data_IF_400276982317
#
_entry.id   IF_400276982317
#
_cell.length_a   1.000
_cell.length_b   1.000
_cell.length_c   1.000
_cell.angle_alpha   90.00
_cell.angle_beta   90.00
_cell.angle_gamma   90.00
#
_symmetry.space_group_name_H-M   'P 1'
#
loop_
_entity.id
_entity.type
_entity.pdbx_description
1 polymer ?
#
# COMPACT_ATOMS: atom_id res chain seq x y z
N UNK A 1 -22.29 19.72 -1.62
CA UNK A 1 -21.82 18.07 -1.56
C UNK A 1 -22.72 17.20 -1.45
N UNK A 2 -22.46 15.96 -2.15
CA UNK A 2 -23.92 15.12 -2.03
C UNK A 2 -23.90 14.52 -0.54
N UNK A 3 -25.45 14.20 -0.31
CA UNK A 3 -25.51 13.68 1.31
C UNK A 3 -25.02 11.92 1.18
N UNK A 4 -24.57 11.79 2.26
CA UNK A 4 -23.89 10.33 2.97
C UNK A 4 -24.70 9.08 2.10
N UNK A 5 -25.98 9.22 2.39
CA UNK A 5 -27.02 8.32 1.88
C UNK A 5 -26.57 8.36 0.43
N UNK A 6 -26.91 8.92 -0.71
CA UNK A 6 -26.49 9.40 -2.10
C UNK A 6 -25.42 8.95 -2.01
N UNK A 7 -24.57 8.95 -1.64
CA UNK A 7 -22.90 8.67 -2.01
C UNK A 7 -22.97 6.98 -1.81
N UNK A 8 -23.51 6.40 -0.52
CA UNK A 8 -23.86 4.95 -0.31
C UNK A 8 -24.35 4.00 -1.59
N UNK A 9 -25.77 4.41 -2.12
CA UNK A 9 -26.23 4.33 -3.15
C UNK A 9 -25.49 4.13 -4.21
N UNK A 10 -24.89 5.34 -4.47
CA UNK A 10 -23.71 4.98 -6.25
C UNK A 10 -22.71 4.39 -5.80
N UNK A 11 -22.50 4.18 -4.70
CA UNK A 11 -20.74 3.36 -4.48
C UNK A 11 -21.31 1.87 -4.66
N UNK A 12 -22.61 1.35 -3.89
CA UNK A 12 -23.31 -0.08 -4.21
C UNK A 12 -23.80 -0.18 -5.72
N UNK A 13 -24.37 1.05 -6.55
CA UNK A 13 -24.54 0.28 -7.99
C UNK A 13 -23.55 0.78 -8.98
N UNK A 14 -22.24 1.44 -8.48
CA UNK A 14 -21.38 1.37 -9.40
C UNK A 14 -19.60 1.11 -9.02
N UNK A 15 -20.04 0.23 -7.88
CA UNK A 15 -19.00 -0.30 -7.14
C UNK A 15 -18.94 -1.85 -7.01
N UNK A 16 -17.80 -2.54 -7.20
CA UNK A 16 -18.27 -4.11 -6.69
C UNK A 16 -18.64 -4.01 -5.40
N UNK A 17 -19.46 -4.99 -4.83
CA UNK A 17 -20.03 -5.15 -3.87
C UNK A 17 -18.83 -6.15 -2.97
N UNK A 18 -17.66 -6.52 -3.48
CA UNK A 18 -16.73 -7.32 -2.61
C UNK A 18 -15.58 -6.01 -2.39
N UNK A 19 -15.73 -4.61 -2.41
CA UNK A 19 -14.91 -3.57 -1.93
C UNK A 19 -16.13 -2.82 -0.44
N UNK A 20 -15.85 -3.59 0.64
CA UNK A 20 -16.49 -3.50 1.88
C UNK A 20 -15.71 -2.29 1.86
N UNK A 21 -16.69 -1.78 3.12
CA UNK A 21 -16.00 -0.66 4.07
C UNK A 21 -15.35 -1.07 5.09
N UNK A 22 -15.24 -0.05 6.05
CA UNK A 22 -14.24 -0.29 7.59
C UNK A 22 -15.18 -0.49 8.40
N UNK A 23 -16.18 0.59 8.44
CA UNK A 23 -17.16 0.57 9.36
C UNK A 23 -18.23 0.17 9.33
N UNK A 24 -19.12 -0.27 10.39
CA UNK A 24 -20.73 -0.49 9.97
C UNK A 24 -21.61 0.64 9.87
N UNK A 25 -20.98 1.82 10.70
CA UNK A 25 -21.37 3.21 10.03
C UNK A 25 -20.21 3.61 9.00
N UNK A 26 -20.64 3.96 7.81
CA UNK A 26 -19.62 4.71 6.91
C UNK A 26 -19.75 5.83 7.22
N UNK A 27 -18.31 6.31 7.63
CA UNK A 27 -17.90 7.53 7.73
C UNK A 27 -17.43 8.47 6.23
N UNK A 28 -17.98 9.77 5.91
CA UNK A 28 -18.26 10.48 5.10
C UNK A 28 -16.64 11.84 4.92
N UNK A 29 -15.94 10.94 4.94
CA UNK A 29 -14.56 11.98 5.07
C UNK A 29 -14.23 12.93 4.16
N UNK A 30 -13.84 14.17 4.25
CA UNK A 30 -13.54 15.12 3.51
C UNK A 30 -13.01 16.07 3.58
N UNK A 31 -12.00 15.92 4.56
CA UNK A 31 -10.84 16.16 5.13
C UNK A 31 -9.44 15.74 5.88
N UNK A 32 -8.50 15.99 5.33
CA UNK A 32 -6.81 15.80 6.27
C UNK A 32 -6.59 16.50 6.88
N UNK A 33 -5.55 16.75 8.30
CA UNK A 33 -4.93 17.54 8.48
C UNK A 33 -3.77 17.35 9.49
N UNK A 34 -2.99 17.00 9.23
CA UNK A 34 -1.81 16.47 9.83
C UNK A 34 -1.81 15.04 10.89
N UNK A 35 -2.37 14.61 11.51
CA UNK A 35 -2.72 13.42 12.08
C UNK A 35 -4.46 12.99 12.24
N UNK A 36 -4.67 14.16 11.84
CA UNK A 36 -6.68 14.42 11.81
C UNK A 36 -6.91 14.44 10.74
N UNK A 37 -8.50 13.20 10.74
CA UNK A 37 -9.52 13.31 9.66
C UNK A 37 -10.56 14.23 9.90
N UNK A 38 -11.48 14.65 9.13
CA UNK A 38 -12.86 15.16 9.50
C UNK A 38 -13.58 14.67 8.55
N UNK A 39 -14.85 14.85 9.36
CA UNK A 39 -16.35 14.16 7.99
C UNK A 39 -16.71 15.47 7.70
N UNK A 40 -18.08 15.28 7.23
CA UNK A 40 -18.73 16.10 6.31
C UNK A 40 -19.80 17.19 7.51
N UNK A 41 -19.68 16.19 9.10
CA UNK A 41 -20.81 16.45 9.71
C UNK A 41 -19.63 17.62 10.73
N UNK A 42 -17.95 17.75 10.40
CA UNK A 42 -17.25 18.45 11.22
C UNK A 42 -16.69 18.22 11.77
N UNK A 43 -16.74 16.49 12.61
CA UNK A 43 -16.64 16.03 13.29
C UNK A 43 -14.43 15.56 13.28
N UNK A 44 -14.39 15.69 14.16
CA UNK A 44 -12.61 15.34 13.98
C UNK A 44 -12.31 13.92 14.41
N UNK A 45 -11.65 13.38 13.97
CA UNK A 45 -11.29 12.09 14.13
C UNK A 45 -9.28 11.50 14.07
N UNK A 46 -8.70 11.23 15.37
CA UNK A 46 -7.65 10.99 15.38
C UNK A 46 -7.12 9.68 13.85
N UNK A 47 -6.40 10.30 13.40
CA UNK A 47 -5.77 8.92 12.44
C UNK A 47 -5.16 7.72 13.05
N UNK A 48 -5.07 6.72 13.51
CA UNK A 48 -4.79 5.53 13.96
C UNK A 48 -4.40 4.71 13.07
N UNK A 49 -5.10 4.26 11.89
CA UNK A 49 -5.07 3.61 11.00
C UNK A 49 -4.10 3.25 9.79
N UNK A 50 -4.60 4.83 9.15
CA UNK A 50 -3.77 5.30 8.06
C UNK A 50 -2.25 5.60 7.91
N UNK A 51 -1.38 4.47 7.63
CA UNK A 51 0.03 4.08 8.17
C UNK A 51 0.20 4.30 6.50
N UNK A 52 0.01 5.16 5.78
CA UNK A 52 0.81 5.58 4.37
C UNK A 52 1.14 7.09 4.88
N UNK A 53 0.88 8.03 5.64
CA UNK A 53 0.97 9.46 5.51
C UNK A 53 2.07 9.67 6.78
N UNK A 54 3.02 9.24 6.86
CA UNK A 54 4.03 9.73 7.38
C UNK A 54 4.45 11.02 7.75
N UNK A 55 3.78 11.92 7.39
CA UNK A 55 4.21 13.33 7.58
C UNK A 55 2.63 14.38 8.14
N UNK A 56 1.54 13.67 8.07
CA UNK A 56 0.91 13.67 8.13
C UNK A 56 0.03 13.93 7.19
N UNK A 57 -1.17 14.15 7.10
CA UNK A 57 -2.24 14.30 5.72
C UNK A 57 -1.87 15.86 5.32
N UNK A 58 -1.88 15.94 4.46
CA UNK A 58 -1.69 17.33 3.25
C UNK A 58 -0.72 17.92 4.09
N UNK A 59 0.56 17.42 4.12
CA UNK A 59 1.93 18.40 4.40
C UNK A 59 1.95 19.42 3.44
N UNK A 60 2.13 20.58 3.86
CA UNK A 60 2.18 21.33 2.94
C UNK A 60 3.39 21.57 1.62
N UNK A 61 4.53 21.50 2.33
CA UNK A 61 5.69 20.93 1.79
C UNK A 61 5.33 20.10 0.55
N UNK A 62 4.79 19.07 0.62
CA UNK A 62 4.73 18.28 0.13
C UNK A 62 3.60 17.99 -0.97
N UNK A 63 2.39 19.09 -0.65
CA UNK A 63 1.60 19.60 -1.28
C UNK A 63 2.26 20.34 -2.74
N UNK A 64 3.04 21.37 -1.96
CA UNK A 64 3.50 22.22 -3.21
C UNK A 64 4.36 21.91 -4.18
N UNK A 65 5.14 20.85 -3.60
CA UNK A 65 6.45 20.36 -4.22
C UNK A 65 6.02 19.11 -5.50
N UNK A 66 4.72 18.43 -5.10
CA UNK A 66 3.36 17.74 -6.05
C UNK A 66 3.21 18.71 -7.10
N UNK A 67 2.74 19.87 -6.79
CA UNK A 67 2.04 20.78 -7.59
C UNK A 67 2.99 21.77 -8.54
N UNK A 68 4.00 22.06 -7.90
CA UNK A 68 5.27 22.53 -9.02
C UNK A 68 5.83 21.27 -9.91
N UNK A 69 5.66 20.20 -9.57
CA UNK A 69 6.06 19.19 -10.58
C UNK A 69 4.81 18.26 -11.33
N UNK A 70 3.84 18.87 -11.26
CA UNK A 70 2.72 18.46 -11.69
C UNK A 70 2.74 19.91 -13.33
N UNK A 71 2.79 21.06 -13.06
CA UNK A 71 3.06 22.12 -13.41
C UNK A 71 4.05 22.00 -14.65
N UNK A 72 5.51 21.47 -14.17
CA UNK A 72 6.51 21.41 -14.71
C UNK A 72 6.21 20.13 -16.25
N UNK A 73 5.95 19.11 -15.34
CA UNK A 73 6.38 17.70 -15.99
C UNK A 73 5.63 16.49 -15.47
N UNK A 74 4.75 15.50 -15.65
CA UNK A 74 4.77 14.70 -15.82
C UNK A 74 4.54 13.43 -17.15
N UNK A 75 5.67 12.33 -16.68
CA UNK A 75 6.05 11.56 -17.67
C UNK A 75 6.73 10.27 -16.83
N UNK A 76 7.24 9.13 -17.53
CA UNK A 76 7.50 7.95 -17.44
C UNK A 76 8.93 8.04 -17.40
N UNK A 77 9.71 6.98 -16.82
CA UNK A 77 10.99 6.87 -16.75
C UNK A 77 11.48 6.28 -17.97
N UNK A 78 11.40 6.83 -19.41
CA UNK A 78 11.85 6.57 -20.74
C UNK A 78 13.16 7.55 -20.76
N UNK A 79 12.54 9.15 -20.02
CA UNK A 79 13.27 9.70 -20.20
C UNK A 79 14.59 9.96 -18.75
N UNK A 80 15.52 10.58 -18.94
CA UNK A 80 16.57 11.10 -17.99
C UNK A 80 16.10 12.25 -16.93
N UNK A 81 15.39 11.67 -15.46
CA UNK A 81 15.37 12.89 -14.70
C UNK A 81 15.78 12.69 -13.39
N UNK A 82 16.00 14.06 -13.08
CA UNK A 82 17.49 14.35 -11.94
C UNK A 82 16.33 13.52 -10.71
N UNK A 83 15.29 13.92 -10.59
CA UNK A 83 14.78 13.65 -9.49
C UNK A 83 14.30 12.53 -8.65
N UNK A 84 14.28 11.50 -9.61
CA UNK A 84 14.41 9.89 -9.52
C UNK A 84 15.48 9.40 -9.24
N UNK A 85 16.67 9.74 -9.74
CA UNK A 85 18.03 9.94 -9.27
C UNK A 85 18.75 9.86 -8.12
N UNK A 86 18.23 11.45 -8.01
CA UNK A 86 18.66 12.17 -6.57
C UNK A 86 17.69 10.96 -5.07
N UNK A 87 16.87 11.20 -5.88
CA UNK A 87 15.70 10.18 -4.40
C UNK A 87 16.29 8.77 -4.34
N UNK A 88 16.81 8.19 -5.37
CA UNK A 88 17.58 6.74 -5.23
C UNK A 88 18.49 7.01 -4.34
N UNK A 89 19.45 7.94 -4.92
CA UNK A 89 20.73 7.99 -4.10
C UNK A 89 20.54 8.22 -2.57
N UNK A 90 19.21 9.11 -2.12
CA UNK A 90 19.13 9.76 -0.65
C UNK A 90 18.64 8.20 -0.04
N UNK A 91 17.82 7.73 -0.67
CA UNK A 91 17.46 5.85 -0.32
C UNK A 91 18.65 5.27 0.20
N UNK A 92 19.07 5.07 -0.98
CA UNK A 92 20.39 3.66 -0.76
C UNK A 92 21.75 4.00 0.36
N UNK A 93 21.84 6.04 0.45
CA UNK A 93 22.56 6.67 1.39
C UNK A 93 22.14 5.94 2.75
N UNK A 94 20.64 5.42 2.58
CA UNK A 94 20.86 5.39 4.04
C UNK A 94 20.43 3.55 4.39
N UNK A 95 20.80 2.57 3.20
CA UNK A 95 20.76 1.23 3.10
C UNK A 95 21.85 0.92 3.85
N UNK A 96 21.91 -0.36 4.49
CA UNK A 96 23.34 -1.16 4.73
C UNK A 96 24.02 -1.68 3.30
N UNK A 97 25.33 -1.27 3.46
CA UNK A 97 26.55 -1.65 2.72
C UNK A 97 26.02 -2.76 1.57
N UNK A 98 25.86 -2.70 0.47
CA UNK A 98 25.73 -3.55 -1.03
C UNK A 98 23.86 -3.37 -1.00
N UNK A 99 23.87 -2.72 -0.38
CA UNK A 99 22.14 -2.41 -0.94
C UNK A 99 22.10 -1.23 -1.87
N UNK A 100 22.65 -0.70 -2.98
CA UNK A 100 22.94 0.18 -3.74
C UNK A 100 21.89 0.68 -4.88
N UNK A 101 20.80 -0.48 -5.14
CA UNK A 101 20.26 -0.33 -6.07
C UNK A 101 18.63 -0.34 -5.75
N UNK A 102 18.07 0.48 -6.86
CA UNK A 102 16.59 0.76 -6.14
C UNK A 102 15.52 0.63 -7.37
N UNK A 103 14.53 -0.15 -6.63
CA UNK A 103 13.26 -0.49 -8.04
C UNK A 103 12.07 0.12 -7.39
N UNK A 104 11.70 1.53 -7.90
CA UNK A 104 10.47 2.08 -8.49
C UNK A 104 9.08 1.55 -9.16
N UNK A 105 8.45 1.18 -7.73
CA UNK A 105 6.99 0.38 -7.90
C UNK A 105 5.65 1.42 -7.89
N UNK A 106 4.43 1.43 -8.20
CA UNK A 106 3.21 1.88 -8.26
C UNK A 106 2.23 1.17 -6.57
N UNK A 107 3.46 0.39 -6.23
CA UNK A 107 2.33 0.02 -4.79
C UNK A 107 3.53 -1.35 -4.02
N UNK A 108 2.84 -1.39 -2.80
CA UNK A 108 3.72 -2.59 -2.11
C UNK A 108 3.80 -3.91 -2.87
N UNK A 109 2.56 -4.28 -3.94
CA UNK A 109 2.44 -5.42 -4.27
C UNK A 109 3.34 -5.61 -5.25
N UNK A 110 3.34 -4.42 -6.55
CA UNK A 110 4.19 -4.76 -7.08
C UNK A 110 5.84 -4.83 -6.90
N UNK A 111 6.16 -4.22 -5.90
CA UNK A 111 7.31 -4.13 -5.26
C UNK A 111 7.38 -5.52 -4.94
N UNK A 112 7.14 -6.58 -3.69
CA UNK A 112 6.53 -7.63 -3.29
C UNK A 112 6.82 -8.72 -4.46
N UNK A 113 6.23 -8.46 -5.76
CA UNK A 113 6.09 -9.59 -6.84
C UNK A 113 7.03 -9.09 -7.55
N UNK A 114 7.91 -7.84 -7.68
CA UNK A 114 9.12 -8.23 -8.36
C UNK A 114 10.18 -8.71 -7.47
N UNK A 115 10.32 -8.16 -6.31
CA UNK A 115 11.01 -9.31 -5.33
C UNK A 115 11.75 -10.33 -5.40
N UNK A 116 9.74 -11.27 -5.25
CA UNK A 116 10.00 -12.71 -5.61
C UNK A 116 9.96 -13.34 -6.61
N UNK A 117 10.08 -12.29 -7.97
CA UNK A 117 10.70 -12.68 -9.29
C UNK A 117 12.21 -12.91 -9.50
N UNK A 118 12.77 -11.78 -8.90
CA UNK A 118 14.06 -11.72 -8.49
C UNK A 118 14.68 -13.07 -7.77
N UNK A 119 14.28 -12.88 -6.96
CA UNK A 119 14.36 -14.17 -5.37
C UNK A 119 14.53 -15.45 -6.43
N UNK A 120 13.31 -15.67 -6.76
CA UNK A 120 12.70 -17.50 -7.60
C UNK A 120 13.45 -17.46 -9.05
N UNK A 121 14.12 -16.48 -9.79
CA UNK A 121 15.03 -16.46 -10.44
C UNK A 121 16.52 -16.73 -10.14
N UNK A 122 16.89 -16.26 -9.19
CA UNK A 122 18.22 -16.35 -9.07
C UNK A 122 18.25 -18.10 -7.84
N UNK A 123 17.65 -18.22 -7.05
CA UNK A 123 17.07 -19.54 -6.46
C UNK A 123 16.84 -20.70 -7.04
N UNK A 124 16.22 -20.50 -7.89
CA UNK A 124 15.68 -21.41 -8.70
C UNK A 124 14.49 -21.96 -8.00
N UNK A 125 13.48 -21.55 -7.27
CA UNK A 125 12.68 -22.13 -5.88
C UNK A 125 11.47 -21.28 -5.82
N UNK A 126 10.16 -22.04 -5.49
CA UNK A 126 9.72 -21.23 -4.96
C UNK A 126 9.46 -21.57 -3.66
N UNK A 127 9.62 -22.51 -2.97
CA UNK A 127 9.50 -22.31 -1.77
C UNK A 127 9.98 -21.09 -0.76
N UNK A 128 8.44 -20.92 -0.15
CA UNK A 128 8.20 -19.28 0.36
C UNK A 128 7.92 -19.67 2.29
N UNK A 129 8.52 -19.15 3.29
CA UNK A 129 8.22 -18.94 4.30
C UNK A 129 7.79 -17.55 4.46
N UNK A 130 6.22 -17.93 5.45
CA UNK A 130 5.83 -16.67 5.47
C UNK A 130 5.03 -16.55 7.15
N UNK A 131 5.14 -15.48 7.64
CA UNK A 131 4.34 -15.79 9.54
C UNK A 131 3.23 -15.54 9.07
N UNK A 132 2.43 -16.31 10.30
CA UNK A 132 0.83 -16.59 10.09
C UNK A 132 -0.05 -15.53 10.37
N UNK A 133 -0.94 -14.78 10.11
CA UNK A 133 -1.78 -13.65 9.31
C UNK A 133 -0.87 -12.71 8.64
N UNK A 134 0.09 -12.97 7.66
CA UNK A 134 0.58 -12.21 7.02
C UNK A 134 -0.19 -11.41 5.76
N UNK A 135 0.23 -10.61 5.63
CA UNK A 135 -0.45 -9.67 4.40
C UNK A 135 0.49 -9.14 3.00
N UNK A 136 0.66 -9.43 2.25
CA UNK A 136 1.95 -9.14 1.48
C UNK A 136 1.49 -8.18 0.22
N UNK A 137 0.27 -8.63 -0.03
CA UNK A 137 -0.40 -7.68 -1.71
C UNK A 137 -1.64 -8.23 -2.23
N UNK A 138 -1.92 -7.58 -3.11
CA UNK A 138 -3.32 -8.15 -3.95
C UNK A 138 -3.38 -8.88 -4.89
N UNK A 139 -1.76 -8.87 -5.54
CA UNK A 139 -1.25 -9.60 -6.90
C UNK A 139 -1.61 -11.17 -6.52
N UNK A 140 -1.92 -12.00 -7.66
CA UNK A 140 -2.60 -13.45 -7.52
C UNK A 140 -0.87 -14.43 -7.06
N UNK A 141 0.34 -13.69 -7.29
CA UNK A 141 1.34 -14.25 -6.50
C UNK A 141 1.73 -14.22 -5.11
N UNK A 142 0.63 -12.81 -4.73
CA UNK A 142 1.02 -12.37 -3.52
C UNK A 142 -0.07 -12.90 -2.52
N UNK A 143 -1.01 -12.96 -3.04
CA UNK A 143 -2.36 -13.64 -2.38
C UNK A 143 -1.84 -15.31 -1.56
N UNK A 144 -1.43 -16.13 -3.05
CA UNK A 144 -0.71 -17.30 -2.51
C UNK A 144 0.12 -17.38 -1.32
N UNK A 145 0.87 -16.44 -1.02
CA UNK A 145 1.53 -16.25 0.36
C UNK A 145 0.99 -15.32 1.44
N UNK A 146 -0.24 -15.49 1.46
CA UNK A 146 -0.64 -14.07 2.19
C UNK A 146 -1.76 -14.79 3.44
N UNK A 147 -1.41 -15.64 4.56
CA UNK A 147 -2.76 -16.41 5.14
C UNK A 147 -3.45 -15.49 5.75
N UNK A 148 -3.70 -14.11 5.67
CA UNK A 148 -4.12 -12.96 5.76
C UNK A 148 -5.32 -13.39 4.97
N UNK A 149 -4.87 -13.73 3.47
CA UNK A 149 -6.10 -13.84 2.04
C UNK A 149 -6.43 -15.44 2.27
N UNK A 150 -5.43 -16.48 1.83
CA UNK A 150 -5.72 -17.78 1.78
C UNK A 150 -6.04 -18.62 2.97
N UNK A 151 -5.97 -18.47 3.77
CA UNK A 151 -7.33 -18.92 5.17
C UNK A 151 -8.13 -17.82 5.43
N UNK A 152 -8.21 -16.52 4.81
CA UNK A 152 -9.60 -15.78 5.25
C UNK A 152 -10.84 -15.99 4.26
N UNK A 153 -11.94 -15.75 4.42
CA UNK A 153 -13.42 -16.06 3.70
C UNK A 153 -13.05 -16.05 2.38
N UNK A 154 -13.55 -16.95 1.54
CA UNK A 154 -13.29 -17.26 -0.04
C UNK A 154 -11.87 -17.10 -0.59
N UNK A 155 -10.92 -17.85 0.64
CA UNK A 155 -9.05 -18.13 0.01
C UNK A 155 -9.22 -19.80 -0.24
N UNK A 156 -8.44 -20.37 -0.89
CA UNK A 156 -8.35 -21.89 -1.25
C UNK A 156 -7.26 -22.43 -0.36
N UNK A 157 -6.65 -21.95 0.83
CA UNK A 157 -5.73 -22.64 1.34
C UNK A 157 -4.45 -22.10 0.56
N UNK A 158 -3.18 -22.48 1.38
CA UNK A 158 -2.07 -22.25 1.32
C UNK A 158 -1.22 -23.15 0.24
N UNK A 159 -0.75 -22.65 -0.91
CA UNK A 159 0.10 -23.80 -2.27
C UNK A 159 0.78 -24.49 -1.44
N UNK A 160 1.32 -25.59 -1.71
CA UNK A 160 1.90 -26.72 -1.32
C UNK A 160 3.57 -25.67 -1.19
N UNK A 161 4.11 -24.83 -1.79
CA UNK A 161 5.55 -24.56 -1.72
C UNK A 161 5.30 -23.12 -1.03
N UNK A 162 4.53 -23.41 -0.12
CA UNK A 162 4.44 -22.07 0.80
C UNK A 162 3.95 -22.93 2.76
N UNK A 163 4.98 -21.80 3.19
CA UNK A 163 5.03 -22.76 4.24
C UNK A 163 4.76 -21.84 5.80
N UNK A 164 3.86 -21.56 6.26
CA UNK A 164 3.72 -20.22 7.54
C UNK A 164 4.08 -20.95 8.50
N UNK A 165 5.03 -20.29 9.80
CA UNK A 165 5.15 -20.31 10.90
C UNK A 165 4.63 -19.34 11.95
N UNK A 166 4.36 -19.70 13.10
CA UNK A 166 3.96 -18.87 14.05
C UNK A 166 4.43 -17.32 14.33
N UNK A 167 3.75 -16.44 13.99
CA UNK A 167 3.68 -15.03 14.53
C UNK A 167 5.21 -15.19 15.75
N UNK A 168 6.21 -14.66 16.21
CA UNK A 168 6.70 -13.78 17.27
C UNK A 168 6.49 -13.57 18.26
N UNK A 169 6.21 -14.18 19.39
CA UNK A 169 5.34 -13.35 20.75
C UNK A 169 6.29 -13.63 21.39
N UNK A 170 6.62 -12.44 22.08
CA UNK A 170 8.13 -12.43 22.98
C UNK A 170 7.09 -12.60 24.37
N UNK A 171 5.87 -12.73 24.52
CA UNK A 171 5.49 -13.06 26.03
C UNK A 171 5.04 -14.17 26.48
#
# INVERSE_FOLDING_TARGET
>A
MLARKSIYTLRETHLSPSLSLSYNEPLHIVKGEGQYLYDADGCQYLDAVNNIQHVGHCHPKVAAAAQLQYEKLNTNTRYLDETIVNYAQKLTDKMPAGLDVCFFTNSGSEANDLALRIARHIIQSKETIVLAAAYHGNLSSLIEISPYKHNGKGGSGAPDFVHTIPMPDPF
#
